data_IF_429754590803
#
_entry.id   IF_429754590803
#
_cell.length_a   1.000
_cell.length_b   1.000
_cell.length_c   1.000
_cell.angle_alpha   90.00
_cell.angle_beta   90.00
_cell.angle_gamma   90.00
#
_symmetry.space_group_name_H-M   'P 1'
#
loop_
_entity.id
_entity.type
_entity.pdbx_description
1 polymer ?
#
# COMPACT_ATOMS: atom_id res chain seq x y z
N UNK A 1 3.04 25.10 15.63
CA UNK A 1 3.07 24.40 15.48
C UNK A 1 1.43 23.96 14.58
N UNK A 2 1.41 23.77 13.48
CA UNK A 2 0.02 23.00 12.69
C UNK A 2 0.41 21.91 13.49
N UNK A 3 -0.70 21.30 14.39
CA UNK A 3 -0.83 20.21 14.68
C UNK A 3 -1.52 19.43 13.47
N UNK A 4 -0.97 19.09 12.53
CA UNK A 4 -1.18 18.10 11.81
C UNK A 4 -2.95 17.07 12.62
N UNK A 5 -3.64 16.88 12.00
CA UNK A 5 -5.04 16.03 12.28
C UNK A 5 -4.82 14.49 12.41
N UNK A 6 -3.79 14.48 11.13
CA UNK A 6 -3.39 13.00 10.89
C UNK A 6 -2.03 12.62 12.04
N UNK A 7 -2.04 13.23 13.11
CA UNK A 7 -1.50 12.79 13.85
C UNK A 7 -2.04 12.35 14.81
N UNK A 8 -3.00 12.52 14.92
CA UNK A 8 -3.90 12.24 16.10
C UNK A 8 -4.93 10.73 15.28
N UNK A 9 -4.89 10.56 14.59
CA UNK A 9 -5.19 9.16 13.88
C UNK A 9 -4.18 8.06 13.57
N UNK A 10 -3.14 8.62 13.98
CA UNK A 10 -1.59 7.59 13.61
C UNK A 10 -1.27 6.79 15.00
N UNK A 11 -1.60 5.29 15.09
CA UNK A 11 -1.32 4.55 16.16
C UNK A 11 -0.51 3.55 15.60
N UNK A 12 -0.04 3.15 16.84
CA UNK A 12 0.65 1.82 16.87
C UNK A 12 -0.19 0.70 16.52
N UNK A 13 0.38 0.06 15.24
CA UNK A 13 -0.60 -1.42 14.37
C UNK A 13 -0.88 -2.27 15.89
N UNK A 14 -0.19 -2.47 16.70
CA UNK A 14 -1.75 -3.41 18.04
C UNK A 14 -2.76 -2.90 17.99
N UNK A 15 -2.80 -1.58 18.25
CA UNK A 15 -4.54 -0.71 18.56
C UNK A 15 -4.85 -1.05 17.52
N UNK A 16 -4.78 -0.73 16.15
CA UNK A 16 -5.16 -1.12 15.18
C UNK A 16 -5.74 -3.10 14.92
N UNK A 17 -4.62 -3.94 15.72
CA UNK A 17 -5.32 -5.35 15.66
C UNK A 17 -6.13 -5.88 16.98
N UNK A 18 -6.20 -4.80 17.84
CA UNK A 18 -7.17 -4.73 18.76
C UNK A 18 -8.34 -4.48 18.53
N UNK A 19 -8.71 -3.49 17.56
CA UNK A 19 -10.05 -2.69 17.78
C UNK A 19 -10.41 -3.68 16.43
N UNK A 20 -9.52 -4.18 15.43
CA UNK A 20 -10.01 -5.41 13.92
C UNK A 20 -10.23 -6.52 15.14
N UNK A 21 -10.32 -7.13 16.56
CA UNK A 21 -10.33 -8.00 17.09
C UNK A 21 -11.40 -7.90 17.57
N UNK A 22 -11.77 -6.84 18.47
CA UNK A 22 -12.93 -6.29 19.03
C UNK A 22 -14.41 -6.50 17.68
N UNK A 23 -14.08 -6.01 16.70
CA UNK A 23 -15.14 -5.71 15.74
C UNK A 23 -14.92 -7.10 14.68
N UNK A 24 -15.55 -8.00 14.82
CA UNK A 24 -15.43 -9.29 14.13
C UNK A 24 -16.09 -9.22 12.89
N UNK A 25 -17.14 -7.99 12.64
CA UNK A 25 -17.82 -7.63 11.42
C UNK A 25 -16.94 -6.71 10.47
N UNK A 26 -15.81 -5.53 10.82
CA UNK A 26 -15.02 -5.09 9.93
C UNK A 26 -14.06 -5.49 9.38
N UNK A 27 -13.60 -4.93 8.64
CA UNK A 27 -12.78 -5.05 7.67
C UNK A 27 -11.31 -3.95 8.07
N UNK A 28 -10.02 -4.42 8.07
CA UNK A 28 -8.69 -3.92 7.93
C UNK A 28 -8.25 -3.21 5.91
N UNK A 29 -8.53 -1.91 6.01
CA UNK A 29 -7.84 -1.47 4.82
C UNK A 29 -6.30 -1.35 4.49
N UNK A 30 -5.53 -1.91 3.81
CA UNK A 30 -4.30 -1.88 3.08
C UNK A 30 -4.17 -0.41 2.82
N UNK A 31 -3.31 -0.05 2.36
CA UNK A 31 -2.83 1.10 1.29
C UNK A 31 -1.98 1.22 0.88
N UNK A 32 -1.04 0.95 -0.36
CA UNK A 32 0.14 1.31 -1.03
C UNK A 32 0.09 2.32 -2.06
N UNK A 33 0.75 3.24 -1.80
CA UNK A 33 0.62 4.97 -2.24
C UNK A 33 2.00 5.22 -3.10
N UNK A 34 1.79 4.76 -4.69
CA UNK A 34 2.54 5.22 -5.65
C UNK A 34 2.60 6.46 -6.02
N UNK A 35 3.09 7.34 -6.87
CA UNK A 35 3.53 8.32 -7.80
C UNK A 35 2.08 8.19 -8.70
N UNK A 36 1.51 7.27 -9.01
CA UNK A 36 1.21 6.94 -10.31
C UNK A 36 -0.31 6.40 -9.93
N UNK A 37 -0.79 5.39 -8.93
CA UNK A 37 -1.46 5.09 -8.76
C UNK A 37 -1.72 4.27 -7.09
N UNK A 38 -2.60 3.98 -6.63
CA UNK A 38 -3.11 3.65 -5.19
C UNK A 38 -3.53 1.81 -4.69
N UNK A 39 -2.51 1.31 -5.13
CA UNK A 39 -3.20 -0.08 -4.52
C UNK A 39 -3.90 -0.60 -3.09
N UNK A 40 -4.90 -0.94 -3.18
CA UNK A 40 -5.75 -1.51 -2.28
C UNK A 40 -5.64 -2.83 -2.08
N UNK A 41 -6.22 -3.49 -0.74
CA UNK A 41 -6.25 -4.55 -0.31
C UNK A 41 -6.81 -4.76 0.97
N UNK A 42 -8.00 -5.34 0.75
CA UNK A 42 -9.39 -5.06 2.13
C UNK A 42 -8.80 -6.67 2.95
N UNK A 43 -8.61 -6.41 3.91
CA UNK A 43 -8.50 -8.03 5.05
C UNK A 43 -9.68 -7.82 5.97
N UNK A 44 -10.23 -9.20 5.80
CA UNK A 44 -11.38 -9.48 6.53
C UNK A 44 -10.68 -10.22 7.73
N UNK A 45 -11.68 -10.14 8.79
CA UNK A 45 -12.10 -10.54 9.89
C UNK A 45 -11.87 -12.31 9.46
N UNK A 46 -10.59 -13.37 10.75
CA UNK A 46 -10.72 -14.64 10.20
C UNK A 46 -11.67 -15.31 10.82
N UNK A 47 -12.22 -14.99 11.67
CA UNK A 47 -13.50 -15.57 11.90
C UNK A 47 -15.32 -15.78 11.05
N UNK A 48 -14.38 -15.08 9.99
CA UNK A 48 -15.86 -15.11 9.11
C UNK A 48 -15.69 -16.13 8.09
N UNK A 49 -16.97 -17.29 8.31
CA UNK A 49 -16.04 -18.67 7.77
C UNK A 49 -16.81 -18.56 6.28
N UNK A 50 -16.75 -17.38 5.42
CA UNK A 50 -17.23 -17.77 4.26
C UNK A 50 -16.82 -16.77 3.02
N UNK A 51 -15.54 -16.10 3.97
CA UNK A 51 -14.56 -15.04 2.53
C UNK A 51 -13.60 -15.51 2.45
N UNK A 52 -12.67 -14.73 1.28
CA UNK A 52 -11.14 -14.41 1.63
C UNK A 52 -10.83 -13.95 2.76
N UNK A 53 -9.74 -14.21 3.50
CA UNK A 53 -8.86 -13.35 4.63
C UNK A 53 -8.42 -11.94 3.68
N UNK A 54 -8.18 -12.14 2.66
CA UNK A 54 -7.23 -11.05 2.36
C UNK A 54 -7.89 -10.81 0.21
N UNK A 55 -8.39 -9.56 0.30
CA UNK A 55 -9.41 -9.70 -1.24
C UNK A 55 -8.31 -8.19 -2.10
N UNK A 56 -7.60 -8.38 -2.83
CA UNK A 56 -6.72 -7.68 -3.72
C UNK A 56 -7.95 -6.84 -4.89
N UNK A 57 -7.83 -5.73 -4.65
CA UNK A 57 -8.57 -4.82 -5.52
C UNK A 57 -8.16 -4.53 -6.49
N UNK A 58 -8.58 -3.62 -7.22
CA UNK A 58 -8.40 -2.48 -8.83
C UNK A 58 -7.94 -1.84 -8.37
N UNK A 59 -6.32 -1.22 -8.64
CA UNK A 59 -5.67 -0.03 -8.15
C UNK A 59 -6.25 1.48 -8.47
N UNK A 60 -6.74 2.04 -7.45
CA UNK A 60 -7.01 3.59 -7.80
C UNK A 60 -5.47 3.99 -9.07
N UNK A 61 -6.07 4.66 -10.00
CA UNK A 61 -5.11 5.74 -10.83
C UNK A 61 -5.21 6.74 -9.50
N UNK A 62 -4.28 7.20 -9.82
CA UNK A 62 -3.85 8.55 -8.88
C UNK A 62 -3.13 9.86 -10.32
N UNK A 63 -2.22 9.58 -10.92
CA UNK A 63 -1.25 10.47 -11.41
C UNK A 63 -1.36 9.83 -12.81
N UNK A 64 -1.40 10.29 -14.40
CA UNK A 64 -0.80 9.87 -15.78
C UNK A 64 0.19 9.81 -15.98
N UNK A 65 1.12 8.79 -16.41
CA UNK A 65 2.72 8.72 -16.44
C UNK A 65 3.27 9.30 -17.23
N UNK A 66 2.83 10.21 -18.18
CA UNK A 66 3.31 11.14 -19.28
C UNK A 66 3.13 12.58 -19.16
N UNK A 67 2.46 13.18 -18.18
CA UNK A 67 2.38 14.56 -18.03
C UNK A 67 3.18 15.23 -17.30
N UNK A 68 3.94 15.71 -17.10
CA UNK A 68 4.96 16.66 -16.97
C UNK A 68 4.26 18.32 -16.39
N UNK A 69 3.12 18.46 -16.56
CA UNK A 69 2.63 19.67 -16.91
C UNK A 69 1.10 19.74 -16.26
N UNK A 70 0.81 19.34 -15.40
CA UNK A 70 -0.73 18.71 -14.53
C UNK A 70 -1.27 20.34 -14.12
N UNK A 71 -2.16 20.83 -14.42
CA UNK A 71 -3.11 21.93 -14.01
C UNK A 71 -2.97 21.59 -12.36
N UNK A 72 -3.32 22.73 -11.17
CA UNK A 72 -3.39 22.50 -10.08
C UNK A 72 -4.70 22.13 -10.18
N UNK A 73 -6.05 22.53 -10.59
CA UNK A 73 -7.34 21.89 -10.92
C UNK A 73 -7.62 20.28 -11.06
N UNK A 74 -6.79 19.70 -12.20
CA UNK A 74 -6.60 18.24 -12.54
C UNK A 74 -6.35 17.52 -11.72
N UNK A 75 -5.05 18.08 -10.51
CA UNK A 75 -4.66 17.51 -9.16
C UNK A 75 -5.74 17.30 -8.46
N UNK A 76 -6.20 18.37 -8.12
CA UNK A 76 -7.36 18.75 -6.88
C UNK A 76 -8.52 17.76 -7.80
N UNK A 77 -8.88 17.31 -8.69
CA UNK A 77 -9.91 16.72 -9.45
C UNK A 77 -9.61 15.12 -8.92
N UNK A 78 -8.35 14.98 -9.12
CA UNK A 78 -7.84 13.85 -9.59
C UNK A 78 -7.98 12.97 -7.69
N UNK A 79 -7.06 13.95 -6.68
CA UNK A 79 -7.50 13.65 -5.58
C UNK A 79 -9.13 13.46 -5.00
N UNK A 80 -10.05 14.07 -5.14
CA UNK A 80 -11.34 14.26 -4.82
C UNK A 80 -11.81 12.85 -5.47
N UNK A 81 -11.82 12.06 -6.96
CA UNK A 81 -11.53 10.96 -7.22
C UNK A 81 -11.11 9.85 -6.37
N UNK A 82 -10.02 9.75 -6.15
CA UNK A 82 -9.74 8.74 -5.30
C UNK A 82 -10.38 9.04 -4.00
N UNK A 83 -10.47 10.35 -3.30
CA UNK A 83 -11.08 10.23 -1.79
C UNK A 83 -12.51 9.45 -2.10
N UNK A 84 -13.45 9.62 -2.71
CA UNK A 84 -14.80 9.28 -3.54
C UNK A 84 -14.57 7.73 -3.61
N UNK A 85 -13.61 7.32 -4.17
CA UNK A 85 -13.73 5.79 -4.19
C UNK A 85 -12.92 4.95 -3.49
N UNK A 86 -12.27 5.80 -2.46
CA UNK A 86 -11.40 4.80 -1.19
C UNK A 86 -12.85 4.84 -0.26
N UNK A 87 -13.52 5.97 -0.01
CA UNK A 87 -14.73 5.87 0.62
C UNK A 87 -15.76 5.01 0.13
N UNK A 88 -16.62 4.77 -1.30
CA UNK A 88 -17.11 3.83 -1.28
C UNK A 88 -16.59 2.35 -0.74
N UNK A 89 -15.24 2.03 -0.66
CA UNK A 89 -14.68 0.93 -0.34
C UNK A 89 -14.70 0.76 1.11
N UNK A 90 -14.62 2.31 1.81
CA UNK A 90 -14.31 2.07 3.10
C UNK A 90 -16.02 2.16 3.72
N UNK A 91 -17.16 2.38 2.73
CA UNK A 91 -18.26 2.08 3.31
C UNK A 91 -19.14 0.57 3.11
N UNK A 92 -18.55 0.25 1.77
CA UNK A 92 -19.16 -1.34 1.20
C UNK A 92 -18.67 -2.18 2.22
N UNK A 93 -17.16 -2.46 3.22
CA UNK A 93 -16.50 -3.13 3.53
C UNK A 93 -16.55 -2.81 5.09
N UNK A 94 -17.04 -1.74 5.39
CA UNK A 94 -17.22 -1.16 6.95
C UNK A 94 -15.79 -1.77 7.66
N UNK A 95 -14.95 -0.58 6.96
CA UNK A 95 -13.31 -0.98 7.59
C UNK A 95 -13.22 -0.05 8.85
N UNK A 96 -12.10 -0.74 9.63
CA UNK A 96 -12.53 0.05 11.17
C UNK A 96 -11.11 0.64 11.38
N UNK A 97 -9.59 0.00 10.20
CA UNK A 97 -8.75 1.14 10.25
C UNK A 97 -8.07 0.87 9.14
N UNK A 98 -7.08 1.15 8.87
CA UNK A 98 -5.90 1.25 7.80
C UNK A 98 -4.59 1.26 8.29
N UNK A 99 -3.95 0.30 7.12
CA UNK A 99 -2.82 0.00 7.43
C UNK A 99 -1.78 0.37 6.22
N UNK A 100 -1.04 1.14 5.94
CA UNK A 100 -0.27 2.15 5.16
C UNK A 100 1.03 1.58 5.19
N UNK A 101 1.27 1.28 4.03
CA UNK A 101 2.52 1.33 3.60
C UNK A 101 3.83 2.41 3.54
N UNK A 102 4.44 2.56 4.00
CA UNK A 102 5.54 3.85 4.71
C UNK A 102 7.01 3.48 3.55
N UNK A 103 7.03 4.11 2.85
CA UNK A 103 8.48 3.64 1.57
C UNK A 103 9.59 4.16 2.13
N UNK A 104 10.21 4.08 2.83
CA UNK A 104 11.44 3.99 3.48
C UNK A 104 12.61 4.01 2.65
N UNK A 105 13.51 5.00 2.69
CA UNK A 105 14.52 4.79 1.58
C UNK A 105 15.69 3.07 2.40
N UNK A 106 16.38 2.80 1.39
CA UNK A 106 17.31 1.84 2.16
C UNK A 106 18.16 2.09 3.69
N UNK A 107 18.53 3.56 3.69
CA UNK A 107 19.01 3.90 5.13
C UNK A 107 17.76 3.96 6.04
N UNK A 108 16.48 3.65 5.83
CA UNK A 108 15.58 3.89 6.90
C UNK A 108 15.04 5.67 7.22
N UNK A 109 15.66 6.12 5.87
CA UNK A 109 15.18 7.69 6.66
C UNK A 109 13.77 7.90 5.60
N UNK A 110 13.12 8.51 6.06
CA UNK A 110 11.72 9.15 5.21
C UNK A 110 12.22 10.11 3.44
N UNK A 111 11.88 9.49 2.49
CA UNK A 111 12.19 10.17 1.68
C UNK A 111 10.85 11.04 0.93
N UNK A 112 11.51 11.65 -0.57
CA UNK A 112 10.43 12.00 -1.14
C UNK A 112 8.99 11.13 -1.75
N UNK A 113 9.34 9.99 -1.27
CA UNK A 113 7.62 8.69 -1.24
C UNK A 113 7.00 8.79 -0.03
N UNK A 114 7.64 9.07 0.93
CA UNK A 114 6.80 9.09 1.99
C UNK A 114 6.54 10.72 2.48
N UNK A 115 6.48 11.79 1.78
CA UNK A 115 6.04 13.09 1.64
C UNK A 115 4.52 12.77 1.02
N UNK A 116 4.81 11.97 -0.33
CA UNK A 116 3.49 11.61 -1.00
C UNK A 116 2.57 10.94 0.00
N UNK A 117 2.63 10.34 0.40
CA UNK A 117 1.99 9.34 1.64
C UNK A 117 1.32 10.10 2.23
N UNK A 118 1.99 11.02 3.08
CA UNK A 118 1.29 11.87 4.18
C UNK A 118 1.02 12.72 3.87
N UNK A 119 0.97 13.49 2.60
CA UNK A 119 0.14 14.33 1.77
C UNK A 119 -1.19 13.89 1.32
N UNK A 120 -1.23 12.77 0.84
CA UNK A 120 -2.65 12.06 0.60
C UNK A 120 -3.77 11.38 1.84
N UNK A 121 -2.28 11.26 3.12
CA UNK A 121 -3.37 10.68 4.13
C UNK A 121 -3.36 12.17 4.43
N UNK A 122 -2.95 13.28 4.98
CA UNK A 122 -3.51 14.52 5.18
C UNK A 122 -4.98 15.09 4.56
N UNK A 123 -4.67 14.80 3.10
CA UNK A 123 -5.77 15.02 2.24
C UNK A 123 -7.39 14.23 2.81
N UNK A 124 -6.98 12.76 2.90
CA UNK A 124 -7.55 12.03 3.78
C UNK A 124 -8.41 11.98 4.58
N UNK A 125 -7.54 12.49 5.79
CA UNK A 125 -8.05 13.26 6.92
C UNK A 125 -8.56 14.27 7.46
N UNK A 126 -8.97 15.55 5.92
CA UNK A 126 -9.32 16.56 5.95
C UNK A 126 -10.70 16.54 6.64
N UNK A 127 -11.37 17.53 7.00
CA UNK A 127 -13.04 18.07 7.72
C UNK A 127 -13.81 18.03 6.83
N UNK A 128 -13.45 16.92 6.16
CA UNK A 128 -14.68 17.17 5.20
C UNK A 128 -16.32 16.18 5.92
N UNK A 129 -17.45 16.23 5.43
CA UNK A 129 -18.76 15.41 5.83
C UNK A 129 -18.37 14.01 6.29
N UNK A 130 -17.78 13.71 4.83
CA UNK A 130 -17.13 12.32 4.41
C UNK A 130 -15.46 11.87 5.50
N UNK A 131 -15.36 12.44 6.42
CA UNK A 131 -13.93 11.98 7.03
C UNK A 131 -13.73 10.65 6.75
N UNK A 132 -12.49 10.07 6.24
CA UNK A 132 -12.07 8.45 5.79
C UNK A 132 -11.11 7.78 6.58
N UNK A 133 -10.53 8.99 7.45
CA UNK A 133 -9.44 8.52 8.16
C UNK A 133 -9.55 9.00 9.38
N UNK A 134 -10.34 9.10 10.81
CA UNK A 134 -10.55 9.61 11.97
C UNK A 134 -10.29 8.99 13.41
N UNK A 135 -10.00 9.67 14.23
CA UNK A 135 -9.90 8.92 15.55
C UNK A 135 -10.35 7.19 15.88
N UNK A 136 -11.60 7.32 15.33
CA UNK A 136 -12.52 6.16 15.16
C UNK A 136 -12.68 4.89 13.77
N UNK A 137 -11.48 5.29 13.05
CA UNK A 137 -10.80 4.91 11.86
C UNK A 137 -9.15 4.65 11.88
N UNK A 138 -8.57 4.64 12.74
CA UNK A 138 -6.78 4.66 12.78
C UNK A 138 -5.81 4.68 11.98
N UNK A 139 -5.32 5.04 11.27
CA UNK A 139 -4.15 4.32 10.62
C UNK A 139 -3.03 4.18 11.33
N UNK A 140 -2.34 2.52 10.59
CA UNK A 140 -0.83 2.61 11.03
C UNK A 140 0.12 2.64 9.44
N UNK A 141 1.50 3.00 10.12
CA UNK A 141 2.50 2.91 9.26
C UNK A 141 3.41 1.82 9.12
N UNK A 142 3.27 0.91 8.32
CA UNK A 142 4.22 0.03 8.16
C UNK A 142 5.73 0.13 7.26
N UNK A 143 6.75 -0.49 7.96
CA UNK A 143 7.68 -0.21 6.85
C UNK A 143 7.92 -1.45 5.47
N UNK A 144 7.66 -0.82 4.65
CA UNK A 144 7.21 -1.20 2.90
C UNK A 144 9.51 -2.35 3.31
N UNK A 145 10.07 -1.78 3.55
CA UNK A 145 11.41 -2.47 3.49
C UNK A 145 11.71 -4.16 3.59
N UNK A 146 11.00 -4.66 4.47
CA UNK A 146 10.56 -6.12 4.44
C UNK A 146 10.49 -6.84 3.10
N UNK A 147 9.63 -5.83 2.34
CA UNK A 147 9.50 -6.93 0.80
C UNK A 147 9.94 -6.27 -0.19
N UNK A 148 10.37 -5.61 -0.15
CA UNK A 148 11.10 -4.44 -1.57
C UNK A 148 12.28 -4.43 -1.39
N UNK A 149 13.07 -4.46 0.05
CA UNK A 149 14.81 -4.70 -0.32
C UNK A 149 15.02 -6.24 -0.11
N UNK A 150 15.34 -7.22 -0.83
CA UNK A 150 15.92 -8.55 -0.70
C UNK A 150 17.13 -8.74 -0.08
N UNK A 151 18.19 -7.57 0.02
CA UNK A 151 19.02 -7.39 1.22
C UNK A 151 19.08 -6.08 1.57
N UNK A 152 18.72 -5.87 2.74
CA UNK A 152 19.44 -4.41 3.59
C UNK A 152 21.17 -5.28 3.45
N UNK A 153 21.96 -4.51 2.12
CA UNK A 153 22.92 -4.40 2.68
C UNK A 153 23.73 -2.92 3.13
N UNK A 154 23.09 -3.05 4.34
CA UNK A 154 23.93 -1.75 5.39
C UNK A 154 25.23 -1.44 4.82
N UNK A 155 24.95 -0.75 3.57
CA UNK A 155 26.48 -0.16 2.63
C UNK A 155 26.62 0.43 4.35
N UNK A 156 27.83 -0.12 4.40
CA UNK A 156 27.76 0.95 5.70
C UNK A 156 29.23 2.01 5.18
N UNK A 157 28.92 2.60 4.68
CA UNK A 157 29.00 4.00 4.46
C UNK A 157 29.06 4.86 5.76
N UNK A 158 30.19 5.52 6.07
CA UNK A 158 30.27 6.07 7.10
C UNK A 158 29.14 7.53 7.50
N UNK A 159 28.25 7.33 8.36
CA UNK A 159 27.63 8.49 8.29
C UNK A 159 28.16 9.40 8.68
N UNK A 160 27.78 10.66 8.10
CA UNK A 160 28.27 12.29 8.54
C UNK A 160 28.56 12.52 9.90
N UNK A 161 29.24 13.17 10.57
CA UNK A 161 29.32 13.74 12.12
C UNK A 161 27.76 14.29 12.55
N UNK A 162 26.39 14.22 11.55
CA UNK A 162 25.41 14.49 11.96
C UNK A 162 24.62 12.86 11.81
N UNK A 163 24.88 12.23 11.09
CA UNK A 163 24.11 10.69 11.38
C UNK A 163 23.62 10.95 10.19
N UNK A 164 23.61 11.59 8.85
CA UNK A 164 23.51 11.42 7.88
C UNK A 164 24.25 10.60 6.53
N UNK A 165 23.64 9.77 5.76
CA UNK A 165 24.08 9.07 4.37
C UNK A 165 24.72 9.90 4.24
N UNK A 166 26.24 9.93 3.88
CA UNK A 166 27.00 10.89 2.78
C UNK A 166 26.49 11.02 1.06
N UNK A 167 25.41 10.29 0.95
CA UNK A 167 24.97 10.60 -0.73
C UNK A 167 24.09 12.12 -0.35
N UNK A 168 23.81 12.27 1.06
CA UNK A 168 23.13 13.84 0.49
C UNK A 168 23.67 15.09 1.33
N UNK A 169 25.27 14.50 1.97
CA UNK A 169 26.16 15.87 1.92
C UNK A 169 26.13 16.57 0.34
N UNK A 170 26.12 17.72 0.22
CA UNK A 170 26.42 18.60 -0.63
C UNK A 170 27.62 18.06 -0.91
N UNK A 171 28.18 17.60 -2.23
CA UNK A 171 29.58 17.57 -2.48
C UNK A 171 30.07 18.71 -2.06
N UNK A 172 30.53 18.63 -1.49
CA UNK A 172 31.95 20.00 -1.21
C UNK A 172 33.06 19.80 -2.32
N UNK A 173 32.83 20.07 -3.10
CA UNK A 173 33.69 21.09 -4.43
C UNK A 173 35.20 21.47 -3.57
N UNK A 174 35.83 20.23 -2.75
CA UNK A 174 37.40 20.24 -2.75
C UNK A 174 38.28 20.05 -4.40
N UNK A 175 39.10 20.85 -4.44
CA UNK A 175 39.84 20.81 -5.83
C UNK A 175 40.27 19.94 -5.87
N UNK A 176 40.42 18.55 -5.33
CA UNK A 176 40.89 17.32 -5.61
C UNK A 176 40.32 16.01 -6.78
N UNK A 177 40.86 15.95 -7.57
CA UNK A 177 40.40 14.90 -8.45
C UNK A 177 39.76 13.52 -7.29
N UNK A 178 38.41 13.66 -7.21
CA UNK A 178 37.82 12.32 -6.78
C UNK A 178 37.45 11.80 -8.34
N UNK A 179 38.45 10.34 -8.41
CA UNK A 179 37.46 9.33 -9.75
C UNK A 179 36.81 9.06 -8.67
N UNK A 180 35.64 8.87 -8.85
CA UNK A 180 34.56 8.33 -8.38
C UNK A 180 34.83 7.22 -9.28
N UNK A 181 35.22 5.93 -8.58
CA UNK A 181 35.63 4.60 -9.05
C UNK A 181 33.96 3.89 -8.97
N UNK A 182 33.33 3.66 -10.15
CA UNK A 182 32.20 2.53 -10.23
C UNK A 182 30.92 2.61 -9.52
N UNK A 183 31.26 3.26 -8.27
CA UNK A 183 29.90 2.95 -7.60
C UNK A 183 28.52 4.21 -8.35
N UNK A 184 27.93 3.57 -9.42
CA UNK A 184 26.31 4.16 -9.54
C UNK A 184 25.80 3.96 -8.44
N UNK A 185 25.32 5.69 -8.14
CA UNK A 185 24.33 5.50 -7.67
C UNK A 185 22.66 5.06 -8.27
N UNK A 186 22.55 4.40 -8.13
CA UNK A 186 21.29 3.98 -8.90
C UNK A 186 20.52 4.72 -7.44
N UNK A 187 21.04 6.22 -7.66
CA UNK A 187 18.95 6.96 -6.97
C UNK A 187 18.08 5.89 -7.32
N UNK A 188 17.26 5.77 -5.74
CA UNK A 188 15.88 5.45 -6.58
C UNK A 188 15.02 6.02 -7.17
N UNK A 189 15.60 7.51 -7.72
CA UNK A 189 14.70 8.19 -8.96
C UNK A 189 15.14 7.47 -10.38
N UNK A 190 16.23 6.53 -10.50
CA UNK A 190 16.44 6.13 -11.78
C UNK A 190 15.80 4.52 -12.60
N UNK A 191 14.75 4.27 -11.69
CA UNK A 191 14.38 2.92 -12.08
C UNK A 191 12.97 3.20 -11.19
N UNK A 192 11.92 3.78 -11.40
CA UNK A 192 10.70 4.14 -10.80
C UNK A 192 10.01 2.70 -11.96
N UNK A 193 10.40 2.10 -13.05
CA UNK A 193 10.21 1.50 -13.62
C UNK A 193 10.04 -0.04 -13.11
N UNK A 194 11.24 -0.41 -12.63
CA UNK A 194 11.04 -2.12 -11.69
C UNK A 194 9.75 -2.01 -10.61
N UNK A 195 9.60 -0.67 -9.59
CA UNK A 195 8.29 -0.48 -8.88
C UNK A 195 6.74 -0.93 -9.41
N UNK A 196 6.78 -0.48 -10.74
CA UNK A 196 5.27 -0.88 -11.48
C UNK A 196 4.89 -2.12 -11.70
N UNK A 197 5.90 -3.11 -11.50
CA UNK A 197 5.11 -4.51 -11.66
C UNK A 197 4.89 -5.38 -10.55
N UNK A 198 5.03 -4.48 -9.24
CA UNK A 198 4.07 -5.66 -7.72
C UNK A 198 2.98 -4.82 -7.43
N UNK A 199 1.79 -5.40 -8.40
CA UNK A 199 0.20 -5.11 -8.12
C UNK A 199 0.05 -5.49 -6.42
N UNK A 200 1.06 -6.08 -6.11
CA UNK A 200 0.99 -6.86 -4.79
C UNK A 200 1.47 -6.36 -3.21
N UNK A 201 1.70 -5.25 -3.24
CA UNK A 201 2.23 -4.08 -2.08
C UNK A 201 1.37 -4.50 -1.36
N UNK A 202 -0.12 -3.80 -1.38
CA UNK A 202 -0.45 -3.98 -0.35
C UNK A 202 -1.36 -4.43 0.13
N UNK A 203 -1.56 -6.15 -1.09
CA UNK A 203 -1.21 -7.07 -0.39
C UNK A 203 -0.76 -7.88 1.09
N UNK A 204 0.86 -7.94 0.27
CA UNK A 204 1.70 -8.64 1.20
C UNK A 204 1.87 -7.36 2.55
N UNK A 205 1.59 -6.12 2.65
CA UNK A 205 1.63 -5.36 3.90
C UNK A 205 0.36 -5.83 4.30
N UNK A 206 -0.47 -6.35 4.15
CA UNK A 206 -1.66 -6.88 4.93
C UNK A 206 -1.02 -8.41 5.73
N UNK A 207 -0.51 -8.83 4.74
CA UNK A 207 -0.51 -10.21 5.25
C UNK A 207 1.15 -10.63 6.06
N UNK A 208 1.59 -9.09 6.05
CA UNK A 208 2.68 -9.16 7.02
C UNK A 208 2.34 -8.60 8.13
N UNK A 209 1.15 -7.55 8.27
CA UNK A 209 0.01 -7.35 9.46
C UNK A 209 -0.56 -8.25 10.24
N UNK A 210 -1.14 -9.41 9.52
CA UNK A 210 -1.52 -10.20 9.99
C UNK A 210 -0.93 -11.65 10.47
N UNK A 211 0.12 -12.19 9.63
CA UNK A 211 1.27 -13.08 10.52
C UNK A 211 1.62 -12.40 12.06
N UNK A 212 2.15 -10.97 11.72
CA UNK A 212 2.48 -10.79 13.27
C UNK A 212 1.64 -9.95 14.31
N UNK A 213 0.35 -10.07 14.30
CA UNK A 213 -0.67 -9.76 14.97
C UNK A 213 -1.76 -11.06 15.43
N UNK A 214 -2.06 -11.72 14.24
CA UNK A 214 -2.86 -13.04 14.64
C UNK A 214 -2.00 -14.62 14.38
N UNK A 215 -1.89 -15.36 15.27
CA UNK A 215 -1.11 -16.53 14.95
C UNK A 215 -2.43 -17.18 13.79
N UNK A 216 -2.27 -16.80 12.38
CA UNK A 216 -3.11 -17.03 11.47
C UNK A 216 -2.01 -18.90 11.60
N UNK A 217 -3.09 -20.09 11.83
CA UNK A 217 -2.62 -21.38 11.31
C UNK A 217 -2.19 -21.51 9.85
N UNK A 218 -0.99 -21.40 9.56
CA UNK A 218 -0.56 -21.43 8.06
C UNK A 218 -1.64 -22.64 7.54
N UNK A 219 -2.19 -23.28 8.17
CA UNK A 219 -3.50 -24.28 7.30
C UNK A 219 -5.03 -23.09 6.89
N UNK A 220 -5.39 -22.52 7.36
CA UNK A 220 -6.18 -21.74 7.52
C UNK A 220 -5.92 -20.84 5.97
N UNK A 221 -4.56 -20.44 5.89
CA UNK A 221 -4.01 -19.27 4.83
C UNK A 221 -4.17 -19.95 3.23
N UNK A 222 -3.34 -20.94 3.58
CA UNK A 222 -3.11 -22.13 2.40
C UNK A 222 -4.43 -22.67 1.76
N UNK A 223 -5.25 -23.47 2.66
CA UNK A 223 -6.52 -23.63 2.23
C UNK A 223 -7.51 -22.96 1.67
N UNK A 224 -7.55 -22.11 1.27
CA UNK A 224 -8.22 -21.07 0.80
C UNK A 224 -7.95 -20.02 -0.41
N UNK A 225 -6.30 -19.74 -0.54
CA UNK A 225 -6.11 -19.55 -1.67
C UNK A 225 -6.29 -20.19 -3.24
N UNK A 226 -5.94 -22.39 -2.82
CA UNK A 226 -6.17 -22.86 -3.93
C UNK A 226 -7.15 -23.46 -4.37
N UNK A 227 -8.69 -22.97 -3.96
CA UNK A 227 -9.93 -22.59 -4.84
C UNK A 227 -10.04 -21.63 -5.62
N UNK A 228 -9.18 -20.74 -6.28
CA UNK A 228 -9.03 -19.31 -7.70
C UNK A 228 -8.74 -20.58 -8.62
N UNK A 229 -7.97 -21.93 -7.97
CA UNK A 229 -7.56 -22.79 -9.07
C UNK A 229 -8.36 -23.13 -10.04
N UNK A 230 -9.30 -24.12 -8.85
CA UNK A 230 -10.83 -24.65 -9.37
C UNK A 230 -11.16 -24.12 -10.86
N UNK A 231 -11.64 -22.25 -10.70
CA UNK A 231 -12.35 -21.54 -11.40
C UNK A 231 -12.01 -21.55 -12.56
N UNK A 232 -10.70 -22.48 -13.59
CA UNK A 232 -9.70 -22.46 -14.73
C UNK A 232 -10.41 -23.78 -14.66
N UNK A 233 -10.99 -24.77 -14.20
CA UNK A 233 -11.01 -26.08 -14.23
C UNK A 233 -12.51 -25.78 -14.84
N UNK A 234 -13.10 -25.39 -14.19
CA UNK A 234 -15.06 -25.13 -14.01
C UNK A 234 -14.93 -24.80 -16.37
N UNK A 235 -14.13 -23.60 -16.50
CA UNK A 235 -14.30 -23.45 -17.68
C UNK A 235 -13.79 -24.25 -18.74
N UNK A 236 -12.47 -24.54 -18.73
CA UNK A 236 -12.32 -26.09 -19.59
C UNK A 236 -13.42 -26.77 -19.76
N UNK A 237 -13.46 -27.80 -18.56
CA UNK A 237 -14.87 -28.34 -18.96
C UNK A 237 -16.15 -28.17 -19.61
N UNK A 238 -16.52 -26.94 -19.52
CA UNK A 238 -17.59 -26.13 -20.54
C UNK A 238 -17.63 -26.26 -22.14
N UNK A 239 -16.36 -25.89 -22.35
CA UNK A 239 -15.49 -25.89 -23.88
C UNK A 239 -15.93 -27.77 -24.36
N UNK A 240 -15.61 -28.43 -23.50
CA UNK A 240 -15.28 -29.76 -24.07
C UNK A 240 -17.25 -30.80 -24.60
N UNK A 241 -18.69 -30.11 -23.41
CA UNK A 241 -19.72 -30.67 -23.80
C UNK A 241 -20.55 -29.32 -24.83
N UNK A 242 -20.58 -29.12 -26.18
CA UNK A 242 -21.16 -28.60 -26.63
C UNK A 242 -22.89 -29.33 -26.67
N UNK A 243 -23.15 -28.70 -25.80
CA UNK A 243 -24.75 -28.94 -25.07
C UNK A 243 -25.71 -27.99 -26.25
N UNK A 244 -26.25 -27.73 -27.50
CA UNK A 244 -27.20 -26.85 -27.59
C UNK A 244 -28.34 -26.58 -26.57
N UNK A 245 -28.83 -25.71 -26.12
CA UNK A 245 -30.04 -25.42 -24.98
C UNK A 245 -30.95 -24.80 -26.13
N UNK A 246 -31.62 -25.28 -27.10
CA UNK A 246 -32.96 -25.35 -27.53
C UNK A 246 -34.05 -24.48 -26.27
N UNK A 247 -33.93 -23.26 -26.90
CA UNK A 247 -34.90 -21.77 -26.04
C UNK A 247 -36.75 -22.63 -26.81
N UNK A 248 -37.01 -23.36 -26.14
CA UNK A 248 -39.04 -23.07 -26.42
C UNK A 248 -39.61 -21.93 -25.62
N UNK A 249 -39.88 -21.30 -26.66
CA UNK A 249 -40.59 -20.41 -25.55
C UNK A 249 -41.98 -20.33 -25.53
N UNK A 250 -42.74 -20.53 -24.67
CA UNK A 250 -43.82 -19.79 -24.46
C UNK A 250 -44.07 -19.09 -23.15
#
# INVERSE_FOLDING_TARGET
MINSRLSKCVVPSARIASIFDWKQSSSILSLDISKHRICISVGQHPNREDQHIIQKMKPIEYMPHEQKNISKAMFKTRKEHVKKSIEKVVKKYNISGFVVGWPLEPSGNPGAACGRVLHLLDFLADIGRNRIISPSRPLTLMDQRVFTHNKFDEIDRPLDRWGRSSAFCPLSLQDGKVKVLGDFYISSHGKDEIFYRNLDCSQQILEQFFNSHFKLDEDRLYKRSSTAVTFDRLIRDYDTHGGCIEASLL
#
